data_IF_044442688022
#
_entry.id   IF_044442688022
#
_cell.length_a   1.000
_cell.length_b   1.000
_cell.length_c   1.000
_cell.angle_alpha   90.00
_cell.angle_beta   90.00
_cell.angle_gamma   90.00
#
_symmetry.space_group_name_H-M   'P 1'
#
loop_
_entity.id
_entity.type
_entity.pdbx_description
1 polymer ?
#
# COMPACT_ATOMS: atom_id res chain seq x y z
N UNK A 1 8.26 -28.48 15.44
CA UNK A 1 7.64 -27.68 14.16
C UNK A 1 8.96 -26.88 14.28
N UNK A 2 10.06 -26.98 13.62
CA UNK A 2 10.68 -25.73 13.47
C UNK A 2 9.99 -24.43 13.03
N UNK A 3 10.41 -22.89 13.88
CA UNK A 3 9.06 -22.39 13.84
C UNK A 3 9.73 -21.78 12.24
N UNK A 4 9.45 -20.72 11.30
CA UNK A 4 9.61 -20.28 10.07
C UNK A 4 10.15 -18.94 10.56
N UNK A 5 11.25 -18.91 9.83
CA UNK A 5 12.20 -17.62 10.57
C UNK A 5 12.33 -16.45 8.89
N UNK A 6 11.50 -15.13 9.37
CA UNK A 6 11.08 -14.20 8.19
C UNK A 6 12.05 -13.42 8.16
N UNK A 7 12.52 -12.58 7.13
CA UNK A 7 13.15 -11.43 7.50
C UNK A 7 12.30 -10.43 6.15
N UNK A 8 11.84 -9.19 7.78
CA UNK A 8 11.06 -7.88 6.51
C UNK A 8 12.65 -7.02 6.61
N UNK A 9 12.31 -6.66 5.29
CA UNK A 9 13.24 -5.31 4.73
C UNK A 9 12.24 -4.09 4.75
N UNK A 10 12.39 -3.43 5.77
CA UNK A 10 11.16 -2.38 6.41
C UNK A 10 10.42 -3.11 7.52
N UNK A 11 9.15 -3.06 7.91
CA UNK A 11 8.66 -3.30 8.65
C UNK A 11 7.89 -1.97 9.76
N UNK A 12 8.33 -1.29 9.43
CA UNK A 12 7.35 -0.13 10.24
C UNK A 12 5.99 0.70 9.57
N UNK A 13 6.08 0.60 8.51
CA UNK A 13 4.87 1.07 7.32
C UNK A 13 3.46 0.41 7.60
N UNK A 14 2.68 1.12 6.99
CA UNK A 14 0.96 1.11 6.79
C UNK A 14 0.88 -0.39 7.03
N UNK A 15 1.01 -1.24 6.32
CA UNK A 15 0.75 -3.01 5.83
C UNK A 15 1.61 -3.91 6.53
N UNK A 16 3.24 -3.12 6.83
CA UNK A 16 4.08 -3.72 7.22
C UNK A 16 4.03 -4.00 8.55
N UNK A 17 3.45 -3.05 9.15
CA UNK A 17 3.51 -2.96 11.17
C UNK A 17 2.41 -4.02 11.35
N UNK A 18 1.34 -4.28 10.40
CA UNK A 18 0.21 -5.57 10.88
C UNK A 18 1.05 -6.38 10.68
N UNK A 19 1.52 -6.53 9.33
CA UNK A 19 1.72 -7.98 9.37
C UNK A 19 3.18 -8.55 10.14
N UNK A 20 3.93 -7.24 10.74
CA UNK A 20 4.90 -7.91 11.57
C UNK A 20 3.93 -8.12 13.23
N UNK A 21 2.70 -7.96 13.35
CA UNK A 21 2.49 -8.12 14.74
C UNK A 21 1.57 -9.52 14.33
N UNK A 22 1.08 -9.88 13.35
CA UNK A 22 0.34 -10.69 12.77
C UNK A 22 1.28 -12.19 12.42
N UNK A 23 2.04 -12.15 12.02
CA UNK A 23 3.56 -12.87 11.94
C UNK A 23 3.98 -13.34 13.52
N UNK A 24 3.92 -12.68 14.32
CA UNK A 24 4.25 -13.12 15.52
C UNK A 24 3.86 -13.42 16.33
N UNK A 25 2.20 -12.92 16.44
CA UNK A 25 1.21 -13.55 16.67
C UNK A 25 0.99 -15.14 16.30
N UNK A 26 1.16 -15.39 15.35
CA UNK A 26 1.12 -16.84 14.04
C UNK A 26 2.35 -17.29 14.47
N UNK A 27 3.19 -17.39 15.58
CA UNK A 27 4.53 -18.14 15.86
C UNK A 27 5.72 -17.61 15.18
N UNK A 28 5.74 -16.76 13.97
CA UNK A 28 6.93 -16.86 12.89
C UNK A 28 8.14 -16.17 14.09
N UNK A 29 9.56 -16.50 13.53
CA UNK A 29 10.72 -16.14 13.62
C UNK A 29 11.19 -14.84 13.16
N UNK A 30 10.31 -13.64 13.71
CA UNK A 30 10.64 -12.58 12.49
C UNK A 30 11.95 -11.62 13.01
N UNK A 31 12.34 -11.20 12.12
CA UNK A 31 13.85 -10.61 11.97
C UNK A 31 13.07 -9.26 10.96
N UNK A 32 13.60 -7.85 11.51
CA UNK A 32 13.22 -6.88 11.10
C UNK A 32 14.49 -5.43 10.74
N UNK A 33 14.73 -5.62 9.26
CA UNK A 33 16.08 -5.26 9.00
C UNK A 33 15.24 -3.89 8.73
N UNK A 34 15.91 -2.00 9.85
CA UNK A 34 15.22 -1.43 9.33
C UNK A 34 16.26 -0.24 10.00
N UNK A 35 16.59 0.95 9.64
CA UNK A 35 17.56 2.10 9.70
C UNK A 35 17.12 2.62 11.54
N UNK A 36 16.13 1.89 12.54
CA UNK A 36 15.71 2.43 13.84
C UNK A 36 14.71 3.85 13.69
N UNK A 37 14.84 4.48 12.68
CA UNK A 37 14.11 6.16 13.07
C UNK A 37 12.72 5.98 13.29
N UNK A 38 11.84 5.28 13.09
CA UNK A 38 10.56 5.42 12.76
C UNK A 38 9.85 5.13 14.17
N UNK A 39 9.17 5.49 14.88
CA UNK A 39 8.21 5.61 16.24
C UNK A 39 7.17 5.69 16.13
N UNK A 40 6.29 5.82 14.28
CA UNK A 40 4.97 6.04 14.46
C UNK A 40 4.22 4.64 14.69
N UNK A 41 4.91 3.52 14.35
CA UNK A 41 4.18 2.25 14.41
C UNK A 41 5.42 1.59 15.05
N UNK A 42 5.00 1.09 16.43
CA UNK A 42 5.99 0.36 17.25
C UNK A 42 6.34 -1.20 16.69
N UNK A 43 7.36 -1.60 16.85
CA UNK A 43 7.52 -3.22 16.46
C UNK A 43 6.99 -3.92 17.08
N UNK A 44 6.07 -5.18 17.15
CA UNK A 44 5.72 -6.07 18.61
C UNK A 44 7.00 -6.11 19.04
N UNK A 45 6.56 -7.06 20.57
CA UNK A 45 7.99 -7.52 21.62
C UNK A 45 7.86 -9.32 20.90
N UNK A 46 9.06 -9.52 20.68
CA UNK A 46 9.51 -10.81 19.93
C UNK A 46 10.22 -10.99 18.78
N UNK A 47 10.63 -9.71 18.09
CA UNK A 47 11.28 -9.36 16.66
C UNK A 47 12.38 -8.92 17.09
N UNK A 48 13.55 -9.75 15.75
CA UNK A 48 14.75 -9.20 16.13
C UNK A 48 14.83 -8.18 15.56
N UNK A 49 15.66 -7.03 15.76
CA UNK A 49 15.81 -5.53 15.33
C UNK A 49 17.15 -6.15 14.57
N UNK A 50 17.38 -6.28 12.85
CA UNK A 50 18.72 -6.01 12.73
C UNK A 50 18.66 -4.23 12.25
N UNK A 51 20.00 -4.10 11.92
CA UNK A 51 19.94 -2.14 11.92
C UNK A 51 21.00 -1.98 10.98
N UNK A 52 20.10 -1.85 9.81
CA UNK A 52 21.23 -1.18 8.61
C UNK A 52 20.14 -0.05 7.38
N UNK A 53 20.86 0.54 7.21
CA UNK A 53 20.28 1.52 5.72
C UNK A 53 20.01 0.04 5.04
N UNK A 54 19.44 -0.31 4.02
CA UNK A 54 19.21 -1.19 3.09
C UNK A 54 19.97 -0.77 1.62
N UNK A 55 20.42 0.65 1.62
CA UNK A 55 21.06 1.14 0.74
C UNK A 55 22.28 0.67 0.79
N UNK A 56 22.71 0.53 2.10
CA UNK A 56 24.02 0.72 2.79
C UNK A 56 24.40 -1.08 2.37
N UNK A 57 24.67 -1.76 0.75
CA UNK A 57 24.85 -3.23 0.58
C UNK A 57 25.77 -4.48 1.66
N UNK A 58 26.74 -3.37 1.97
CA UNK A 58 27.90 -4.19 3.03
C UNK A 58 27.09 -4.34 4.49
N UNK A 59 27.07 -3.28 5.12
CA UNK A 59 26.42 -3.16 6.12
C UNK A 59 24.97 -4.39 6.04
N UNK A 60 24.30 -4.69 5.09
CA UNK A 60 23.22 -5.75 5.11
C UNK A 60 23.91 -6.82 5.19
N UNK A 61 24.90 -7.24 4.37
CA UNK A 61 25.42 -8.05 4.54
C UNK A 61 25.83 -9.09 5.53
N UNK A 62 26.77 -7.63 6.13
CA UNK A 62 27.25 -8.29 7.85
C UNK A 62 26.17 -8.54 8.64
N UNK A 63 25.14 -7.83 8.72
CA UNK A 63 24.12 -8.27 9.59
C UNK A 63 23.22 -9.21 9.45
N UNK A 64 23.18 -9.61 7.90
CA UNK A 64 22.65 -11.35 7.75
C UNK A 64 23.31 -12.01 7.84
N UNK A 65 24.56 -11.46 7.86
CA UNK A 65 25.59 -12.90 7.99
C UNK A 65 25.39 -14.40 8.69
N UNK A 66 25.57 -15.60 8.20
CA UNK A 66 25.22 -16.82 9.44
C UNK A 66 23.90 -16.68 9.46
N UNK A 67 22.93 -15.91 8.64
CA UNK A 67 21.59 -16.30 9.21
C UNK A 67 20.84 -16.66 6.91
N UNK A 68 20.24 -17.61 7.43
CA UNK A 68 19.36 -18.03 6.39
C UNK A 68 17.77 -17.86 7.03
N UNK A 69 16.95 -17.37 6.01
CA UNK A 69 15.88 -17.21 6.05
C UNK A 69 14.37 -18.60 5.16
N UNK A 70 13.55 -18.71 5.45
CA UNK A 70 12.53 -19.81 4.73
C UNK A 70 11.99 -18.24 3.87
N UNK A 71 11.71 -17.10 4.49
CA UNK A 71 11.30 -15.95 3.43
C UNK A 71 11.84 -14.93 3.56
N UNK A 72 12.00 -13.88 2.88
CA UNK A 72 12.64 -12.64 2.28
C UNK A 72 11.63 -11.83 2.10
N UNK A 73 10.86 -10.81 3.18
CA UNK A 73 9.84 -9.81 2.14
C UNK A 73 10.68 -7.91 2.29
N UNK A 74 10.34 -7.58 1.26
CA UNK A 74 10.80 -6.44 0.81
C UNK A 74 9.65 -5.33 0.48
N UNK A 75 9.31 -4.53 1.35
CA UNK A 75 8.38 -3.42 1.86
C UNK A 75 8.98 -2.28 1.43
N UNK A 76 10.00 -2.10 1.11
CA UNK A 76 10.93 -0.62 0.56
C UNK A 76 11.89 -0.48 -0.76
N UNK A 77 11.22 -1.58 -1.58
CA UNK A 77 12.00 -1.34 -2.99
C UNK A 77 11.16 -1.02 -4.27
N UNK A 78 11.19 0.61 -3.87
CA UNK A 78 10.53 1.08 -5.35
C UNK A 78 11.52 0.67 -6.64
N UNK A 79 12.40 0.82 -6.99
CA UNK A 79 13.39 0.88 -8.54
C UNK A 79 13.98 -0.62 -9.02
N UNK A 80 14.01 -0.77 -9.91
CA UNK A 80 14.67 -1.96 -10.19
C UNK A 80 15.96 -2.18 -10.06
N UNK A 81 16.85 -0.91 -9.58
CA UNK A 81 18.17 -1.01 -9.35
C UNK A 81 18.08 -1.54 -7.69
N UNK A 82 17.39 -1.30 -6.94
CA UNK A 82 16.81 -2.14 -5.31
C UNK A 82 16.37 -3.57 -5.16
N UNK A 83 15.63 -3.64 -6.42
CA UNK A 83 15.22 -5.17 -6.64
C UNK A 83 16.44 -5.83 -7.00
N UNK A 84 17.10 -5.32 -8.07
CA UNK A 84 18.94 -6.09 -8.34
C UNK A 84 19.48 -6.58 -7.62
N UNK A 85 20.06 -5.10 -6.50
CA UNK A 85 20.76 -5.45 -5.64
C UNK A 85 19.98 -6.69 -4.33
N UNK A 86 18.52 -6.97 -4.16
CA UNK A 86 18.21 -7.83 -3.26
C UNK A 86 18.43 -9.32 -3.93
N UNK A 87 18.39 -9.53 -5.38
CA UNK A 87 18.68 -10.61 -5.99
C UNK A 87 19.70 -11.24 -5.28
N UNK A 88 20.77 -10.09 -5.78
CA UNK A 88 22.12 -10.68 -5.49
C UNK A 88 22.63 -10.96 -3.76
N UNK A 89 21.54 -10.19 -2.87
CA UNK A 89 21.85 -10.66 -1.42
C UNK A 89 21.09 -12.13 -1.22
N UNK A 90 19.88 -12.03 -1.89
CA UNK A 90 19.18 -12.87 -1.51
C UNK A 90 19.44 -14.42 -1.93
N UNK A 91 20.15 -14.42 -3.25
CA UNK A 91 20.42 -15.81 -4.52
C UNK A 91 20.83 -16.60 -3.46
N UNK A 92 19.99 -18.19 -3.42
CA UNK A 92 20.86 -18.79 -2.91
C UNK A 92 20.65 -19.31 -1.22
N UNK A 93 20.09 -18.11 -0.69
CA UNK A 93 20.24 -18.09 1.09
C UNK A 93 18.26 -17.49 1.12
N UNK A 94 17.48 -17.87 0.78
CA UNK A 94 16.00 -17.95 0.77
C UNK A 94 15.41 -18.39 0.17
N UNK A 95 14.62 -19.46 0.69
CA UNK A 95 13.06 -20.50 0.28
C UNK A 95 12.13 -19.52 -0.53
N UNK A 96 11.87 -18.33 -0.46
CA UNK A 96 11.23 -17.07 -0.98
C UNK A 96 11.58 -15.72 -0.70
N UNK A 97 11.91 -14.71 -1.75
CA UNK A 97 11.72 -13.62 -1.69
C UNK A 97 10.55 -13.10 -1.96
N UNK A 98 9.56 -12.17 -1.30
CA UNK A 98 8.17 -11.47 -1.35
C UNK A 98 8.57 -10.23 -1.75
N UNK A 99 8.15 -9.68 -2.69
CA UNK A 99 8.25 -8.40 -3.39
C UNK A 99 7.14 -7.68 -2.87
N UNK A 100 6.78 -6.74 -2.97
CA UNK A 100 5.28 -5.77 -2.25
C UNK A 100 5.27 -4.66 -3.71
N UNK A 101 5.12 -5.13 -4.56
CA UNK A 101 4.28 -4.11 -5.47
C UNK A 101 2.87 -3.36 -5.28
N UNK A 102 2.32 -3.08 -6.40
CA UNK A 102 1.07 -2.38 -5.97
C UNK A 102 0.02 -2.43 -7.35
N UNK A 103 -1.31 -2.83 -6.82
CA UNK A 103 -2.06 -2.69 -7.62
C UNK A 103 -2.37 -1.56 -8.98
N UNK A 104 -1.89 -0.26 -8.81
CA UNK A 104 -1.48 0.57 -10.02
C UNK A 104 -0.75 0.23 -11.09
N UNK A 105 0.07 -1.06 -11.04
CA UNK A 105 0.78 -1.55 -12.40
C UNK A 105 0.08 -2.22 -12.76
N UNK A 106 -1.50 -2.39 -12.39
CA UNK A 106 -2.51 -2.55 -13.69
C UNK A 106 -2.40 -1.87 -14.87
N UNK A 107 -2.69 -2.52 -16.00
CA UNK A 107 -4.00 -1.35 -16.78
C UNK A 107 -4.35 -0.48 -16.61
N UNK A 108 -3.78 0.99 -16.76
CA UNK A 108 -4.65 1.98 -16.41
C UNK A 108 -5.13 2.84 -17.77
N UNK A 109 -6.48 3.28 -17.97
CA UNK A 109 -7.61 2.49 -17.56
C UNK A 109 -7.66 0.94 -17.73
N UNK A 110 -8.32 0.24 -16.58
CA UNK A 110 -8.40 -1.33 -17.41
C UNK A 110 -9.37 -1.31 -18.22
N UNK A 111 -9.16 -2.61 -18.71
CA UNK A 111 -10.15 -2.91 -20.20
C UNK A 111 -11.00 -3.41 -19.76
N UNK A 112 -11.15 -4.45 -19.08
CA UNK A 112 -12.56 -5.17 -18.39
C UNK A 112 -11.64 -4.95 -16.71
N UNK A 113 -13.10 -5.25 -15.95
CA UNK A 113 -13.36 -5.25 -14.83
C UNK A 113 -14.62 -6.92 -14.05
N UNK A 114 -14.27 -7.34 -13.59
CA UNK A 114 -13.20 -7.35 -12.06
C UNK A 114 -11.80 -7.42 -12.70
N UNK A 115 -10.49 -6.96 -11.94
CA UNK A 115 -9.02 -6.82 -12.08
C UNK A 115 -8.59 -8.15 -11.61
N UNK A 116 -7.95 -8.87 -12.56
CA UNK A 116 -7.39 -10.23 -11.81
C UNK A 116 -5.66 -10.09 -12.56
N UNK A 117 -4.81 -10.89 -11.85
CA UNK A 117 -3.85 -10.91 -11.76
C UNK A 117 -3.27 -11.01 -13.14
N UNK A 118 -4.08 -11.69 -14.22
CA UNK A 118 -3.75 -12.24 -15.58
C UNK A 118 -4.14 -10.62 -16.50
N UNK A 119 -4.67 -9.17 -15.74
CA UNK A 119 -4.83 -8.09 -16.62
C UNK A 119 -3.24 -7.51 -16.75
N UNK A 120 -3.21 -7.47 -17.62
CA UNK A 120 -1.85 -6.79 -18.33
C UNK A 120 -1.22 -5.33 -17.52
N UNK A 121 0.03 -5.46 -17.56
CA UNK A 121 0.78 -4.13 -16.76
C UNK A 121 0.52 -3.11 -17.81
N UNK A 122 0.29 -1.83 -17.07
CA UNK A 122 0.52 -0.40 -18.35
C UNK A 122 -0.03 0.54 -17.56
N UNK A 123 0.73 1.45 -16.86
CA UNK A 123 1.00 2.74 -16.38
C UNK A 123 1.58 3.86 -17.49
N UNK A 124 1.08 4.61 -18.02
CA UNK A 124 1.43 5.87 -18.83
C UNK A 124 1.52 6.82 -18.30
N UNK A 125 0.72 7.12 -17.30
CA UNK A 125 0.74 8.76 -16.46
C UNK A 125 1.95 8.50 -14.97
N UNK A 126 2.05 7.49 -14.24
CA UNK A 126 2.73 7.31 -13.22
C UNK A 126 3.70 6.81 -13.36
N UNK A 127 5.04 7.21 -13.09
CA UNK A 127 6.34 6.84 -12.82
C UNK A 127 6.56 5.55 -11.98
N UNK A 128 5.85 6.16 -10.14
CA UNK A 128 5.95 4.98 -9.38
C UNK A 128 5.29 3.26 -9.99
N UNK A 129 3.98 3.80 -10.48
CA UNK A 129 3.78 2.17 -11.50
C UNK A 129 4.90 1.95 -12.30
N UNK A 130 5.16 2.59 -13.28
CA UNK A 130 6.19 2.34 -14.65
C UNK A 130 7.49 1.83 -13.68
N UNK A 131 7.74 2.21 -12.82
CA UNK A 131 9.09 1.30 -12.04
C UNK A 131 8.54 -0.01 -11.42
N UNK A 132 7.32 -0.31 -10.47
CA UNK A 132 6.73 -1.77 -9.92
C UNK A 132 6.92 -2.18 -11.42
N UNK A 133 6.61 -1.80 -11.63
CA UNK A 133 6.09 -2.95 -13.24
C UNK A 133 7.36 -3.23 -13.74
N UNK A 134 8.25 -2.25 -13.81
CA UNK A 134 9.95 -2.70 -13.93
C UNK A 134 10.54 -3.76 -13.08
N UNK A 135 10.02 -3.49 -11.74
CA UNK A 135 10.75 -4.68 -10.51
C UNK A 135 10.14 -5.82 -10.50
N UNK A 136 8.50 -6.05 -11.56
CA UNK A 136 8.26 -7.18 -11.69
C UNK A 136 8.74 -7.86 -12.43
N UNK A 137 9.24 -7.32 -13.79
CA UNK A 137 9.66 -7.84 -14.77
C UNK A 137 10.86 -8.28 -14.55
N UNK A 138 11.74 -7.59 -13.47
CA UNK A 138 12.84 -8.25 -13.47
C UNK A 138 12.86 -9.56 -12.32
N UNK A 139 11.93 -9.58 -11.75
CA UNK A 139 11.81 -10.57 -10.97
C UNK A 139 11.47 -12.18 -11.85
N UNK A 140 10.37 -11.62 -12.36
CA UNK A 140 10.32 -12.70 -13.61
C UNK A 140 10.88 -13.28 -14.23
N UNK A 141 11.81 -12.65 -14.83
CA UNK A 141 13.32 -12.74 -15.63
C UNK A 141 14.03 -13.57 -14.75
N UNK A 142 14.44 -13.15 -13.41
CA UNK A 142 14.95 -13.97 -12.04
C UNK A 142 14.43 -15.43 -11.75
N UNK A 143 13.70 -15.50 -12.07
CA UNK A 143 12.61 -16.51 -11.65
C UNK A 143 12.90 -17.40 -12.89
N UNK A 144 12.32 -16.99 -13.67
CA UNK A 144 12.39 -17.91 -15.09
C UNK A 144 14.27 -18.71 -15.16
N UNK A 145 14.80 -17.56 -15.47
CA UNK A 145 16.08 -18.32 -15.90
C UNK A 145 17.15 -18.43 -14.78
N UNK A 146 17.11 -17.79 -13.82
CA UNK A 146 17.52 -17.86 -12.66
C UNK A 146 17.39 -19.11 -11.46
N UNK A 147 15.93 -19.22 -11.39
CA UNK A 147 15.10 -20.23 -10.57
C UNK A 147 15.25 -19.56 -9.22
N UNK A 148 14.96 -17.96 -8.87
CA UNK A 148 15.28 -17.46 -7.92
C UNK A 148 13.44 -17.30 -7.22
N UNK A 149 13.12 -17.20 -6.23
CA UNK A 149 12.14 -17.89 -5.57
C UNK A 149 10.96 -16.53 -5.51
N UNK A 150 10.84 -15.98 -6.39
CA UNK A 150 10.15 -14.33 -6.41
C UNK A 150 8.59 -14.93 -6.25
N UNK A 151 7.79 -14.29 -5.44
CA UNK A 151 6.66 -14.08 -5.11
C UNK A 151 6.42 -12.38 -5.63
N UNK A 152 5.25 -11.89 -6.14
CA UNK A 152 4.76 -10.85 -6.35
C UNK A 152 3.76 -10.41 -5.70
N UNK A 153 3.53 -9.40 -4.32
CA UNK A 153 2.59 -8.79 -3.93
C UNK A 153 1.53 -7.73 -4.38
N UNK A 154 1.04 -7.50 -4.74
CA UNK A 154 0.39 -6.15 -5.07
C UNK A 154 -0.97 -6.00 -4.45
N UNK A 155 -0.51 -5.24 -3.49
CA UNK A 155 -1.80 -4.27 -2.66
C UNK A 155 -2.75 -3.01 -3.56
N UNK A 156 -4.18 -3.37 -3.42
CA UNK A 156 -4.61 -2.09 -3.56
C UNK A 156 -4.43 -1.02 -2.21
N UNK A 157 -5.15 -0.10 -2.55
CA UNK A 157 -5.03 1.43 -2.14
C UNK A 157 -4.70 1.11 -0.54
N UNK A 158 -4.29 0.65 0.69
CA UNK A 158 -3.91 0.22 1.75
C UNK A 158 -4.31 1.72 2.75
N UNK A 159 -4.43 1.72 3.66
CA UNK A 159 -4.85 2.29 5.21
C UNK A 159 -5.11 2.31 6.30
N UNK A 160 -4.22 2.51 7.38
CA UNK A 160 -4.50 2.31 8.69
C UNK A 160 -5.22 3.20 9.38
N UNK A 161 -5.11 3.62 10.50
CA UNK A 161 -5.73 4.98 11.54
C UNK A 161 -4.81 6.03 11.55
N UNK A 162 -3.44 6.18 10.66
CA UNK A 162 -3.12 7.11 10.36
C UNK A 162 -2.83 7.76 9.37
N UNK A 163 -3.52 7.62 8.14
CA UNK A 163 -3.61 7.45 6.60
C UNK A 163 -4.89 7.74 6.40
N UNK A 164 -4.87 9.27 5.98
CA UNK A 164 -6.41 9.37 5.22
C UNK A 164 -6.24 8.96 3.83
N UNK A 165 -7.30 8.25 3.11
CA UNK A 165 -7.29 7.78 1.67
C UNK A 165 -7.33 8.62 0.59
N UNK A 166 -7.21 10.32 1.06
CA UNK A 166 -7.22 11.27 -0.21
C UNK A 166 -6.04 12.15 -0.37
N UNK A 167 -5.94 12.64 -1.38
CA UNK A 167 -4.37 13.32 -1.56
C UNK A 167 -4.77 14.86 -0.66
N UNK A 168 -3.93 14.95 -0.15
CA UNK A 168 -3.77 15.82 1.34
C UNK A 168 -4.09 15.72 2.36
N UNK A 169 -4.33 14.57 2.76
CA UNK A 169 -3.80 13.31 4.05
C UNK A 169 -5.06 14.36 5.26
N UNK A 170 -3.87 14.98 6.02
CA UNK A 170 -5.05 15.44 6.92
C UNK A 170 -5.72 16.95 7.24
N UNK A 171 -5.20 17.62 5.70
CA UNK A 171 -5.92 18.74 5.48
C UNK A 171 -6.76 18.64 4.99
N UNK A 172 -7.34 17.47 4.15
CA UNK A 172 -8.98 16.96 3.94
C UNK A 172 -9.53 17.09 5.21
N UNK A 173 -9.33 16.34 6.28
CA UNK A 173 -9.96 16.55 8.05
C UNK A 173 -10.58 18.29 8.22
N UNK A 174 -9.65 18.49 8.21
CA UNK A 174 -9.07 20.12 8.56
C UNK A 174 -10.17 20.47 7.66
N UNK A 175 -9.69 21.14 6.31
CA UNK A 175 -10.90 21.67 5.88
C UNK A 175 -12.87 21.09 5.96
N UNK A 176 -13.18 19.69 6.26
CA UNK A 176 -14.37 19.26 6.04
C UNK A 176 -14.95 19.65 7.89
N UNK A 177 -14.10 19.62 8.58
CA UNK A 177 -14.56 20.44 9.87
C UNK A 177 -14.39 21.72 10.14
N UNK A 178 -13.78 22.80 8.91
CA UNK A 178 -13.86 24.25 9.10
C UNK A 178 -15.19 24.50 8.22
N UNK A 179 -15.72 23.41 7.43
CA UNK A 179 -16.85 23.89 6.81
C UNK A 179 -16.48 24.47 4.94
N UNK A 180 -14.97 23.98 5.10
CA UNK A 180 -14.70 24.54 3.70
C UNK A 180 -14.59 23.15 2.75
N UNK A 181 -14.50 23.39 1.28
CA UNK A 181 -14.63 22.76 0.26
C UNK A 181 -13.65 21.87 0.03
N UNK A 182 -13.74 21.00 -0.19
CA UNK A 182 -13.29 19.72 -0.42
C UNK A 182 -12.76 19.26 -1.71
N UNK A 183 -11.95 18.70 -2.50
CA UNK A 183 -11.86 18.58 -3.70
C UNK A 183 -12.10 16.89 -3.72
N UNK A 184 -12.90 17.03 -4.83
CA UNK A 184 -13.23 15.34 -5.58
C UNK A 184 -12.91 15.19 -6.75
N UNK A 185 -12.19 14.60 -7.51
CA UNK A 185 -11.71 14.31 -8.75
C UNK A 185 -12.92 13.64 -9.34
N UNK A 186 -12.87 14.29 -10.56
CA UNK A 186 -13.96 13.83 -11.40
C UNK A 186 -15.82 14.21 -11.00
N UNK A 187 -16.46 13.22 -11.18
CA UNK A 187 -17.31 13.27 -10.47
C UNK A 187 -17.90 12.53 -9.04
N UNK A 188 -16.35 11.94 -8.70
CA UNK A 188 -16.28 11.22 -7.58
C UNK A 188 -17.04 10.07 -7.80
N UNK A 189 -17.48 9.44 -8.84
CA UNK A 189 -18.12 7.96 -8.95
C UNK A 189 -17.50 6.98 -9.24
N UNK A 190 -16.18 7.35 -9.61
CA UNK A 190 -14.98 6.08 -9.89
C UNK A 190 -15.18 5.28 -9.01
N UNK A 191 -15.01 3.87 -9.35
CA UNK A 191 -15.23 3.28 -8.07
C UNK A 191 -13.96 2.57 -7.49
N UNK A 192 -13.83 2.78 -6.31
CA UNK A 192 -12.26 2.13 -5.69
C UNK A 192 -12.47 1.30 -4.23
N UNK A 193 -10.67 0.35 -4.09
CA UNK A 193 -11.32 -0.24 -3.09
C UNK A 193 -10.46 0.03 -2.43
N UNK A 194 -10.24 0.39 -1.19
CA UNK A 194 -9.55 0.41 0.21
C UNK A 194 -9.21 -0.76 1.06
N UNK A 195 -7.83 -0.65 1.41
CA UNK A 195 -7.31 -2.27 2.30
C UNK A 195 -7.29 -1.89 3.66
N UNK A 196 -7.99 -2.00 4.85
CA UNK A 196 -7.24 -2.14 5.89
C UNK A 196 -6.02 -2.94 6.18
N UNK A 197 -5.12 -2.54 6.99
CA UNK A 197 -4.26 -3.07 7.25
C UNK A 197 -4.05 -4.09 7.55
N UNK A 198 -5.06 -4.73 8.33
CA UNK A 198 -5.37 -5.55 9.39
C UNK A 198 -6.03 -6.85 8.55
N UNK A 199 -6.68 -6.50 7.57
CA UNK A 199 -7.31 -7.55 6.61
C UNK A 199 -6.19 -7.81 5.62
N UNK A 200 -5.16 -7.03 5.35
CA UNK A 200 -4.14 -6.90 4.27
C UNK A 200 -3.08 -7.97 4.89
N UNK A 201 -2.86 -7.89 6.17
CA UNK A 201 -2.14 -8.69 6.90
C UNK A 201 -2.54 -10.30 7.39
N UNK A 202 -4.11 -10.17 7.57
CA UNK A 202 -4.18 -12.09 7.46
C UNK A 202 -4.18 -12.28 6.17
N UNK A 203 -4.16 -12.00 5.59
CA UNK A 203 -3.76 -12.19 3.78
C UNK A 203 -2.75 -13.13 3.43
N UNK A 204 -1.86 -12.05 3.94
CA UNK A 204 -0.60 -11.75 3.50
C UNK A 204 0.47 -13.13 4.40
N UNK A 205 -0.08 -12.72 5.69
CA UNK A 205 1.16 -13.86 6.69
C UNK A 205 1.24 -15.36 6.18
N UNK A 206 -0.19 -15.70 5.73
CA UNK A 206 -0.13 -17.22 5.25
C UNK A 206 0.61 -17.47 3.82
N UNK A 207 0.90 -16.29 3.10
CA UNK A 207 1.95 -16.63 2.12
C UNK A 207 3.28 -16.74 2.48
N UNK A 208 3.99 -16.71 3.37
CA UNK A 208 5.02 -16.80 4.18
C UNK A 208 5.11 -17.66 3.80
N UNK A 209 6.53 -18.39 2.58
CA UNK A 209 7.17 -19.84 3.15
C UNK A 209 6.03 -20.92 2.09
N UNK A 210 5.06 -20.19 1.46
CA UNK A 210 3.98 -21.03 1.29
C UNK A 210 4.62 -21.37 -0.37
N UNK A 211 4.67 -22.81 -0.77
CA UNK A 211 5.37 -23.14 -1.96
C UNK A 211 4.74 -22.65 -3.00
N UNK A 212 3.41 -22.73 -2.86
CA UNK A 212 2.37 -22.59 -4.12
C UNK A 212 2.28 -21.05 -4.38
N UNK A 213 3.14 -20.09 -4.14
CA UNK A 213 3.02 -18.80 -4.49
C UNK A 213 5.02 -18.42 -4.99
N UNK A 214 5.39 -19.06 -4.97
CA UNK A 214 6.89 -18.81 -6.12
C UNK A 214 6.48 -18.99 -7.45
N UNK A 215 6.91 -17.81 -7.88
CA UNK A 215 6.44 -17.40 -9.47
C UNK A 215 4.84 -17.06 -9.86
N UNK A 216 4.59 -16.65 -8.68
CA UNK A 216 3.44 -16.13 -8.49
C UNK A 216 2.89 -14.68 -8.24
N UNK A 217 2.20 -13.79 -9.15
CA UNK A 217 1.52 -12.68 -8.89
C UNK A 217 0.31 -13.00 -7.89
N UNK A 218 0.02 -12.11 -6.71
CA UNK A 218 -1.18 -12.01 -6.06
C UNK A 218 -1.78 -10.97 -5.56
N UNK A 219 -2.97 -10.24 -6.27
CA UNK A 219 -3.38 -9.21 -5.17
C UNK A 219 -4.13 -9.72 -3.91
N UNK A 220 -3.66 -8.42 -2.86
CA UNK A 220 -4.61 -8.64 -1.91
C UNK A 220 -5.34 -6.74 -2.18
N UNK A 221 -6.71 -7.58 -1.78
CA UNK A 221 -7.50 -6.64 -1.56
C UNK A 221 -8.62 -6.79 -0.83
N UNK A 222 -9.51 -5.39 -0.47
CA UNK A 222 -10.56 -5.60 -0.01
C UNK A 222 -11.78 -5.70 -0.96
N UNK A 223 -12.69 -6.77 -0.28
CA UNK A 223 -14.07 -6.72 -1.10
C UNK A 223 -15.21 -5.48 -1.19
N UNK A 224 -14.73 -4.44 -0.71
CA UNK A 224 -15.45 -2.95 -0.08
C UNK A 224 -15.22 -2.54 -1.21
N UNK A 225 -16.26 -2.15 -2.29
CA UNK A 225 -16.35 -1.20 -3.18
C UNK A 225 -16.76 0.11 -3.47
N UNK A 226 -16.07 1.10 -2.84
CA UNK A 226 -16.56 2.47 -3.09
C UNK A 226 -16.44 3.49 -3.87
N UNK A 227 -17.84 4.51 -4.07
CA UNK A 227 -17.37 5.54 -4.76
C UNK A 227 -16.67 6.80 -3.89
N UNK A 228 -15.76 7.45 -4.60
CA UNK A 228 -14.93 8.54 -3.69
C UNK A 228 -15.93 9.40 -3.19
N UNK A 229 -16.98 9.85 -3.91
CA UNK A 229 -18.16 10.09 -2.94
C UNK A 229 -18.65 9.62 -1.60
N UNK A 230 -18.41 8.41 -1.53
CA UNK A 230 -19.01 7.73 -0.80
C UNK A 230 -17.59 7.56 0.53
N UNK A 231 -16.37 7.75 0.11
CA UNK A 231 -14.86 7.25 0.24
C UNK A 231 -14.99 8.87 1.60
N UNK A 232 -15.41 9.95 0.70
CA UNK A 232 -15.42 11.38 1.21
C UNK A 232 -16.65 11.49 2.82
N UNK A 233 -17.34 10.85 2.11
CA UNK A 233 -19.06 10.58 3.49
C UNK A 233 -18.70 10.10 4.35
N UNK A 234 -18.09 8.92 4.26
CA UNK A 234 -17.45 8.09 5.27
C UNK A 234 -16.44 8.84 6.53
N UNK A 235 -15.52 9.52 6.13
CA UNK A 235 -14.97 10.64 6.91
C UNK A 235 -15.87 11.86 7.41
N UNK A 236 -16.51 12.30 6.54
CA UNK A 236 -17.42 13.29 7.05
C UNK A 236 -17.64 12.78 8.40
N UNK A 237 -19.24 12.04 8.17
CA UNK A 237 -19.92 11.48 8.92
C UNK A 237 -19.20 10.48 10.05
N UNK A 238 -17.79 10.26 9.97
CA UNK A 238 -16.73 10.12 11.31
C UNK A 238 -16.88 10.67 12.12
N UNK A 239 -16.34 12.32 11.22
CA UNK A 239 -16.39 13.81 12.04
C UNK A 239 -17.67 14.28 12.64
N UNK A 240 -18.74 14.19 11.82
CA UNK A 240 -19.99 14.38 12.76
C UNK A 240 -20.54 16.09 11.44
N UNK A 241 -19.72 16.12 10.73
CA UNK A 241 -20.25 17.25 9.34
C UNK A 241 -20.80 16.76 8.38
N UNK A 242 -21.42 17.97 7.75
CA UNK A 242 -21.64 17.63 6.15
C UNK A 242 -20.44 18.50 5.50
N UNK A 243 -20.27 17.43 4.38
CA UNK A 243 -19.13 18.18 3.69
C UNK A 243 -19.17 19.01 2.57
N UNK A 244 -18.46 19.87 2.15
CA UNK A 244 -18.81 20.60 1.07
C UNK A 244 -17.80 19.80 -0.50
N UNK A 245 -18.66 18.92 -1.01
CA UNK A 245 -17.62 18.35 -1.85
C UNK A 245 -17.92 19.56 -2.90
N UNK A 246 -16.30 19.60 -3.75
CA UNK A 246 -16.06 20.23 -5.33
C UNK A 246 -15.81 19.31 -6.17
N UNK A 247 -16.33 19.13 -7.48
CA UNK A 247 -15.79 17.95 -8.15
C UNK A 247 -15.12 18.71 -9.17
N UNK A 248 -13.67 18.22 -9.62
CA UNK A 248 -13.17 18.96 -10.41
C UNK A 248 -12.16 17.67 -11.31
N UNK A 249 -12.25 17.85 -12.48
CA UNK A 249 -11.69 16.85 -13.62
C UNK A 249 -10.63 16.65 -13.32
N UNK A 250 -10.03 15.68 -13.15
CA UNK A 250 -8.49 14.93 -12.99
C UNK A 250 -7.81 15.59 -14.32
N UNK A 251 -7.59 16.31 -15.67
CA UNK A 251 -6.95 16.91 -16.15
C UNK A 251 -6.75 18.46 -15.54
N UNK A 252 -8.03 18.82 -15.17
CA UNK A 252 -7.78 20.52 -14.14
C UNK A 252 -6.88 19.91 -13.44
N UNK A 253 -7.11 19.26 -12.34
CA UNK A 253 -5.71 18.91 -11.20
C UNK A 253 -4.50 18.82 -11.50
N UNK A 254 -4.13 17.72 -12.41
CA UNK A 254 -3.11 17.72 -12.74
C UNK A 254 -2.65 18.81 -13.34
N UNK A 255 -3.27 19.81 -14.17
CA UNK A 255 -2.71 21.11 -14.49
C UNK A 255 -2.52 22.08 -13.18
N UNK A 256 -3.00 21.93 -12.60
CA UNK A 256 -2.69 22.91 -10.98
C UNK A 256 -1.42 22.14 -10.17
N UNK A 257 -1.81 20.87 -10.02
CA UNK A 257 -0.58 20.34 -9.42
C UNK A 257 0.07 18.90 -10.15
N UNK A 258 0.97 18.72 -10.96
CA UNK A 258 1.12 17.49 -11.69
C UNK A 258 1.85 16.33 -10.82
N UNK A 259 1.47 16.69 -9.57
CA UNK A 259 2.40 14.89 -8.73
C UNK A 259 1.01 14.98 -8.25
N UNK A 260 0.09 15.37 -8.01
CA UNK A 260 -1.20 15.04 -7.31
C UNK A 260 -1.82 14.10 -8.54
N UNK A 261 -2.21 15.38 -9.70
CA UNK A 261 -2.45 14.69 -11.60
C UNK A 261 -1.84 13.45 -11.64
N UNK A 262 -0.80 12.67 -11.47
CA UNK A 262 0.16 11.88 -12.04
C UNK A 262 -0.27 10.89 -11.12
N UNK A 263 -0.97 10.62 -9.71
CA UNK A 263 -1.76 9.86 -9.04
C UNK A 263 -3.09 9.38 -9.79
N UNK A 264 -4.00 10.39 -9.58
CA UNK A 264 -4.90 10.78 -10.08
C UNK A 264 -5.15 9.72 -11.60
N UNK A 265 -4.46 10.05 -12.73
CA UNK A 265 -4.53 9.67 -13.37
C UNK A 265 -4.46 8.35 -14.36
N UNK A 266 -2.58 8.06 -13.16
CA UNK A 266 -2.22 6.99 -12.81
C UNK A 266 -3.09 5.88 -12.12
N UNK A 267 -4.24 6.30 -11.30
CA UNK A 267 -4.92 5.45 -10.57
C UNK A 267 -6.29 5.65 -10.23
N UNK A 268 -6.14 6.44 -9.06
CA UNK A 268 -7.68 6.94 -8.76
C UNK A 268 -8.90 7.70 -9.52
N UNK A 269 -8.63 8.21 -11.19
CA UNK A 269 -9.55 8.87 -11.81
C UNK A 269 -10.04 7.68 -12.59
N UNK A 270 -9.50 6.16 -12.13
CA UNK A 270 -10.15 5.00 -13.44
C UNK A 270 -10.93 4.26 -12.05
N UNK A 271 -12.18 3.33 -12.55
CA UNK A 271 -12.68 2.37 -11.20
C UNK A 271 -11.61 0.83 -11.97
N UNK A 272 -11.66 0.71 -10.16
CA UNK A 272 -10.46 -0.15 -9.74
C UNK A 272 -11.43 -1.04 -9.38
N UNK A 273 -12.13 -2.32 -9.55
CA UNK A 273 -12.63 -3.66 -8.66
C UNK A 273 -12.06 -4.75 -8.66
N UNK A 274 -11.67 -6.06 -8.01
CA UNK A 274 -10.63 -6.48 -7.94
C UNK A 274 -11.37 -8.26 -7.79
N UNK A 275 -10.97 -9.09 -8.49
CA UNK A 275 -10.94 -10.41 -7.59
C UNK A 275 -10.24 -11.54 -7.32
N UNK A 276 -10.15 -11.55 -6.22
CA UNK A 276 -9.42 -12.02 -4.83
C UNK A 276 -9.76 -13.48 -5.05
N UNK A 277 -9.96 -14.16 -5.79
CA UNK A 277 -10.83 -15.74 -6.07
C UNK A 277 -8.93 -16.34 -6.02
N UNK A 278 -8.00 -15.72 -6.74
CA UNK A 278 -6.65 -16.82 -6.50
C UNK A 278 -6.30 -16.90 -5.07
N UNK A 279 -5.98 -15.61 -4.39
CA UNK A 279 -5.79 -15.24 -3.14
C UNK A 279 -6.74 -16.14 -2.12
N UNK A 280 -8.09 -16.28 -2.43
CA UNK A 280 -8.89 -17.57 -1.36
C UNK A 280 -8.48 -18.74 -2.31
N UNK A 281 -8.33 -19.27 -2.85
CA UNK A 281 -7.81 -20.63 -3.56
C UNK A 281 -6.31 -21.24 -2.77
N UNK A 282 -5.06 -19.86 -2.10
CA UNK A 282 -4.19 -20.18 -1.66
C UNK A 282 -4.36 -19.67 -0.04
N UNK A 283 -4.73 -18.97 0.31
CA UNK A 283 -5.63 -18.30 2.35
C UNK A 283 -7.46 -19.20 1.90
N UNK A 284 -7.61 -20.11 2.00
CA UNK A 284 -8.94 -20.53 2.32
C UNK A 284 -9.81 -20.11 3.41
N UNK A 285 -10.52 -19.04 3.27
CA UNK A 285 -11.76 -19.19 4.17
C UNK A 285 -11.10 -17.43 4.44
N UNK A 286 -10.42 -16.77 3.98
CA UNK A 286 -9.79 -15.27 4.25
C UNK A 286 -11.37 -14.60 3.29
N UNK A 287 -11.70 -13.35 4.06
CA UNK A 287 -11.93 -12.07 3.62
C UNK A 287 -11.86 -10.96 4.09
N UNK A 288 -11.79 -10.58 3.46
CA UNK A 288 -12.16 -8.44 4.60
C UNK A 288 -12.72 -8.71 5.30
N UNK A 289 -12.99 -8.13 6.39
CA UNK A 289 -14.00 -7.81 7.23
C UNK A 289 -14.27 -6.48 7.74
N UNK A 290 -13.25 -5.60 7.80
CA UNK A 290 -13.32 -4.26 7.87
C UNK A 290 -13.46 -3.41 7.27
N UNK A 291 -14.90 -2.96 6.58
CA UNK A 291 -15.37 -2.32 6.34
C UNK A 291 -14.74 -0.83 6.48
N UNK A 292 -14.46 0.26 5.18
CA UNK A 292 -13.64 1.73 5.35
C UNK A 292 -14.51 2.98 6.10
N UNK A 293 -16.02 2.33 6.40
CA UNK A 293 -16.96 2.96 7.61
C UNK A 293 -16.19 3.06 9.04
N UNK A 294 -15.84 1.92 9.05
CA UNK A 294 -15.26 1.79 10.19
C UNK A 294 -13.57 2.39 10.26
N UNK A 295 -12.53 1.94 9.29
CA UNK A 295 -11.76 2.26 9.20
C UNK A 295 -11.93 4.01 9.21
N UNK A 296 -12.74 4.91 8.61
CA UNK A 296 -12.74 6.03 8.79
C UNK A 296 -13.26 6.65 10.29
N UNK A 297 -13.61 6.05 11.04
CA UNK A 297 -14.30 6.28 12.76
C UNK A 297 -12.23 5.90 13.05
N UNK A 298 -11.98 4.91 12.91
CA UNK A 298 -10.63 4.90 13.20
C UNK A 298 -9.38 5.76 12.82
N UNK A 299 -9.49 6.76 11.99
CA UNK A 299 -8.73 7.32 11.33
C UNK A 299 -9.19 8.63 12.23
N UNK A 300 -10.53 9.44 11.93
CA UNK A 300 -10.86 10.50 12.96
C UNK A 300 -9.99 9.96 14.10
N UNK A 301 -10.95 9.26 14.65
CA UNK A 301 -10.37 9.16 16.32
C UNK A 301 -8.81 9.66 16.58
N UNK A 302 -8.14 8.70 15.80
CA UNK A 302 -6.80 8.95 15.82
C UNK A 302 -6.32 10.06 15.52
N UNK A 303 -6.81 10.90 14.44
CA UNK A 303 -6.77 12.66 14.25
C UNK A 303 -6.94 13.21 15.65
N UNK A 304 -8.37 13.18 15.99
CA UNK A 304 -8.70 14.00 16.91
C UNK A 304 -8.19 13.65 18.61
N UNK A 305 -7.35 12.78 18.75
CA UNK A 305 -7.21 12.49 20.30
C UNK A 305 -5.81 13.29 20.19
N UNK A 306 -5.19 13.66 19.12
CA UNK A 306 -3.80 14.83 19.60
C UNK A 306 -3.60 16.19 18.44
N UNK A 307 -4.04 17.04 18.99
CA UNK A 307 -4.06 18.32 18.18
C UNK A 307 -2.70 18.52 17.78
N UNK A 308 -1.53 17.44 17.59
CA UNK A 308 -0.18 18.17 17.16
C UNK A 308 -0.40 17.13 15.72
N UNK A 309 -1.33 16.21 15.40
CA UNK A 309 -1.74 15.43 14.50
C UNK A 309 -2.37 16.20 13.53
N UNK A 310 -3.20 17.24 13.46
CA UNK A 310 -4.38 18.23 13.20
C UNK A 310 -3.15 19.50 12.33
N UNK A 311 -2.31 18.56 11.29
CA UNK A 311 -1.63 19.44 10.93
C UNK A 311 -2.05 19.70 8.86
N UNK A 312 -2.01 21.05 8.84
CA UNK A 312 -2.74 21.35 7.67
C UNK A 312 -1.05 21.93 6.42
N UNK A 313 -1.22 21.02 5.25
CA UNK A 313 0.02 20.97 4.15
C UNK A 313 -0.64 22.63 3.60
N UNK A 314 -0.25 23.60 3.86
CA UNK A 314 -0.09 24.94 3.35
C UNK A 314 -0.27 24.88 1.67
N UNK A 315 0.49 24.46 1.19
CA UNK A 315 0.87 24.65 -0.13
C UNK A 315 -0.48 23.90 -0.95
N UNK A 316 -0.66 22.82 -0.61
CA UNK A 316 -1.69 22.12 -1.09
C UNK A 316 -2.82 22.60 -0.96
N UNK A 317 -2.97 22.88 0.71
CA UNK A 317 -4.47 23.58 0.83
C UNK A 317 -4.92 25.08 0.02
N UNK A 318 -3.85 25.82 -0.72
CA UNK A 318 -3.87 26.76 -1.23
C UNK A 318 -4.35 26.21 -3.23
N UNK A 319 -3.76 25.27 -3.02
CA UNK A 319 -4.16 24.32 -4.55
C UNK A 319 -5.39 24.25 -4.40
N UNK A 320 -5.82 23.89 -3.29
CA UNK A 320 -7.09 23.63 -3.30
C UNK A 320 -8.01 24.10 -2.96
N UNK A 321 -8.13 25.67 -2.92
CA UNK A 321 -8.74 26.73 -2.60
C UNK A 321 -8.80 27.24 -4.40
N UNK A 322 -8.01 27.46 -4.51
CA UNK A 322 -7.85 27.91 -6.02
C UNK A 322 -8.76 27.23 -6.84
N UNK A 323 -9.06 25.80 -6.81
CA UNK A 323 -9.20 24.93 -7.72
C UNK A 323 -10.73 24.68 -7.42
N UNK A 324 -11.42 25.16 -5.87
CA UNK A 324 -12.76 25.15 -5.21
C UNK A 324 -13.46 26.40 -5.70
N UNK A 325 -12.56 27.48 -5.63
CA UNK A 325 -12.66 28.91 -6.62
C UNK A 325 -13.31 28.59 -8.21
N UNK A 326 -12.73 27.97 -8.48
CA UNK A 326 -12.46 27.74 -9.92
C UNK A 326 -13.69 26.81 -10.54
N UNK A 327 -13.97 26.16 -9.77
CA UNK A 327 -15.33 25.38 -9.65
C UNK A 327 -16.38 25.07 -8.75
N UNK A 328 -16.61 25.88 -8.36
CA UNK A 328 -17.83 25.68 -7.31
C UNK A 328 -18.83 26.38 -8.10
N UNK A 329 -19.95 25.97 -8.45
CA UNK A 329 -21.12 26.92 -9.36
C UNK A 329 -22.04 27.36 -8.05
#
# INVERSE_FOLDING_TARGET
MTKLRVLFIGGSGIISSACSRVAVDSGVELFVLNRGRSTARPLPPGVTVLRADVREHQTVRDEISGRDFDAVVDWVAFTPGQVRTDIDLFRGRTGQYVFISSASAYQTPPARMPVTESTPLRNPFWQYSRDKIACEDLLVTAYREEGFPATIVRPSHTYDATSVPFDGGWTVLGRMRAGRPVIVHGDGTSLWTLTHHDDFARAFVPLLGHPRTIGEAIHITSDDVLTWNQIAGSLAAALGVTPRLVHVPSDAIAAADPDWGAGLLGDKAHSMVFDNAKLRCIVPGWRAVIPFEQGAREIVEWYLADPARQVTDTALDAVMDKLAAAWTV
#
